data_IF_197213895048
#
_entry.id   IF_197213895048
#
_cell.length_a   1.000
_cell.length_b   1.000
_cell.length_c   1.000
_cell.angle_alpha   90.00
_cell.angle_beta   90.00
_cell.angle_gamma   90.00
#
_symmetry.space_group_name_H-M   'P 1'
#
loop_
_entity.id
_entity.type
_entity.pdbx_description
1 polymer ?
#
# COMPACT_ATOMS: atom_id res chain seq x y z
N UNK A 1 4.10 6.24 1.48
CA UNK A 1 3.91 5.65 1.11
C UNK A 1 3.42 5.59 -0.93
N UNK A 2 3.50 4.94 -1.71
CA UNK A 2 3.35 5.33 -3.22
C UNK A 2 2.12 6.29 -3.47
N UNK A 3 1.36 5.79 -3.04
CA UNK A 3 0.06 7.57 -3.09
C UNK A 3 0.75 8.51 -2.62
N UNK A 4 1.56 9.24 -2.08
CA UNK A 4 2.45 10.21 -1.48
C UNK A 4 3.22 10.75 -2.67
N UNK A 5 4.20 9.64 -2.95
CA UNK A 5 4.88 9.64 -3.63
C UNK A 5 4.71 10.54 -5.41
N UNK A 6 3.65 9.51 -5.68
CA UNK A 6 3.13 9.56 -6.85
C UNK A 6 2.22 11.15 -6.98
N UNK A 7 1.62 11.74 -5.86
CA UNK A 7 1.27 12.85 -5.68
C UNK A 7 2.47 13.92 -5.47
N UNK A 8 3.76 13.74 -5.33
CA UNK A 8 4.37 14.57 -5.02
C UNK A 8 5.16 14.95 -6.14
N UNK A 9 5.16 13.25 -7.31
CA UNK A 9 5.73 13.42 -8.43
C UNK A 9 4.56 14.20 -9.49
N UNK A 10 3.89 14.47 -9.24
CA UNK A 10 2.39 14.85 -9.98
C UNK A 10 2.11 14.28 -10.98
N UNK A 11 1.97 12.90 -11.25
CA UNK A 11 1.87 12.07 -12.14
C UNK A 11 0.42 11.78 -12.31
N UNK A 12 -0.17 11.56 -13.64
CA UNK A 12 -1.52 11.44 -13.74
C UNK A 12 -2.49 10.94 -12.22
N UNK A 13 -1.82 9.57 -12.61
CA UNK A 13 -2.85 8.92 -11.45
C UNK A 13 -2.17 9.09 -9.95
N UNK A 14 -1.15 9.90 -9.43
CA UNK A 14 -0.83 10.72 -8.36
C UNK A 14 -2.08 11.76 -8.09
N UNK A 15 -2.16 12.43 -9.19
CA UNK A 15 -3.16 13.47 -9.35
C UNK A 15 -4.56 13.24 -9.05
N UNK A 16 -4.95 12.29 -9.70
CA UNK A 16 -6.16 11.06 -9.67
C UNK A 16 -6.43 10.82 -8.25
N UNK A 17 -5.87 10.39 -7.60
CA UNK A 17 -5.35 9.77 -6.47
C UNK A 17 -6.14 11.22 -5.13
N UNK A 18 -5.06 11.89 -5.19
CA UNK A 18 -5.31 13.15 -4.06
C UNK A 18 -6.73 13.53 -4.59
N UNK A 19 -7.33 14.11 -5.51
CA UNK A 19 -8.62 14.47 -5.34
C UNK A 19 -9.51 13.68 -4.63
N UNK A 20 -9.33 12.06 -4.59
CA UNK A 20 -10.29 10.98 -3.64
C UNK A 20 -9.71 11.38 -2.34
N UNK A 21 -8.04 11.39 -2.16
CA UNK A 21 -8.03 11.54 -0.39
C UNK A 21 -8.31 12.67 0.13
N UNK A 22 -8.13 13.89 -0.81
CA UNK A 22 -8.39 15.23 -0.10
C UNK A 22 -9.87 15.02 0.44
N UNK A 23 -11.03 14.45 -0.60
CA UNK A 23 -12.28 14.81 -0.06
C UNK A 23 -12.50 13.17 1.36
N UNK A 24 -11.49 12.38 1.45
CA UNK A 24 -11.75 11.71 2.55
C UNK A 24 -12.50 10.67 1.90
N UNK A 25 -12.72 10.78 0.77
CA UNK A 25 -12.68 9.47 -0.17
C UNK A 25 -12.05 8.50 -0.18
N UNK A 26 -12.82 7.20 -0.75
CA UNK A 26 -11.60 5.68 -1.29
C UNK A 26 -11.21 5.91 -2.21
N UNK A 27 -9.63 5.99 -2.71
CA UNK A 27 -9.02 5.85 -3.73
C UNK A 27 -9.69 4.35 -4.89
N UNK A 28 -10.75 4.75 -5.93
CA UNK A 28 -10.56 3.64 -6.51
C UNK A 28 -9.51 2.52 -6.78
N UNK A 29 -10.05 1.18 -6.96
CA UNK A 29 -9.27 0.24 -7.27
C UNK A 29 -8.21 0.12 -8.86
N UNK A 30 -8.80 0.69 -9.78
CA UNK A 30 -8.29 1.45 -11.39
C UNK A 30 -6.99 2.23 -10.92
N UNK A 31 -7.39 3.54 -9.57
CA UNK A 31 -6.13 4.11 -9.77
C UNK A 31 -4.97 3.17 -8.75
N UNK A 32 -5.32 2.82 -8.00
CA UNK A 32 -4.56 2.04 -6.91
C UNK A 32 -3.30 0.68 -7.89
N UNK A 33 -4.26 0.23 -9.02
CA UNK A 33 -3.45 -0.44 -9.33
C UNK A 33 -2.55 0.08 -10.60
N UNK A 34 -3.29 0.74 -11.03
CA UNK A 34 -1.72 1.67 -11.66
C UNK A 34 -1.15 2.40 -11.21
N UNK A 35 -1.25 3.01 -10.03
CA UNK A 35 0.11 3.82 -9.04
C UNK A 35 0.93 2.27 -8.82
N UNK A 36 0.23 0.95 -8.61
CA UNK A 36 1.33 -0.36 -7.94
C UNK A 36 2.20 -0.53 -9.60
N UNK A 37 1.05 -0.85 -10.88
CA UNK A 37 2.07 -1.37 -11.76
C UNK A 37 3.11 -0.12 -11.73
N UNK A 38 2.82 1.15 -11.94
CA UNK A 38 3.99 2.76 -12.32
C UNK A 38 4.99 1.94 -11.19
N UNK A 39 4.77 1.92 -10.03
CA UNK A 39 6.15 2.25 -8.86
C UNK A 39 6.85 0.36 -8.89
N UNK A 40 6.09 -0.71 -9.17
CA UNK A 40 6.63 -1.54 -9.70
C UNK A 40 7.69 -1.71 -10.87
N UNK A 41 7.46 -0.82 -11.77
CA UNK A 41 7.98 -0.78 -12.95
C UNK A 41 9.59 0.39 -12.61
N UNK A 42 9.60 0.72 -11.56
CA UNK A 42 11.14 1.13 -11.21
C UNK A 42 12.01 0.32 -11.03
N UNK A 43 13.62 0.63 -11.02
CA UNK A 43 14.58 0.18 -11.27
C UNK A 43 15.07 -0.65 -9.49
N UNK A 44 14.74 0.43 -8.68
CA UNK A 44 14.79 -0.47 -7.42
C UNK A 44 14.01 -1.92 -7.03
N UNK A 45 13.29 -2.27 -7.82
CA UNK A 45 12.30 -3.05 -7.49
C UNK A 45 12.62 -4.52 -8.51
N UNK A 46 13.75 -4.17 -9.33
CA UNK A 46 14.19 -5.38 -10.11
C UNK A 46 14.45 -6.38 -9.32
N UNK A 47 15.46 -6.23 -8.24
CA UNK A 47 15.85 -6.99 -6.94
C UNK A 47 14.63 -7.83 -6.05
N UNK A 48 13.45 -7.33 -6.02
CA UNK A 48 12.58 -7.83 -5.30
C UNK A 48 11.60 -6.56 -4.53
N UNK A 49 10.68 -6.75 -3.67
CA UNK A 49 9.46 -6.11 -3.41
C UNK A 49 9.07 -6.57 -2.27
N UNK A 50 8.17 -5.93 -1.58
CA UNK A 50 7.71 -6.21 -0.16
C UNK A 50 6.10 -4.56 -0.17
N UNK A 51 4.98 -5.68 -0.97
CA UNK A 51 3.93 -4.44 -0.55
C UNK A 51 3.16 -5.19 0.78
N UNK A 52 2.82 -3.85 1.08
CA UNK A 52 2.60 -3.92 2.59
C UNK A 52 1.13 -2.83 2.01
N UNK A 53 -0.09 -3.72 2.53
CA UNK A 53 -1.41 -2.95 2.94
C UNK A 53 -1.74 -3.25 1.42
N UNK A 54 -1.33 -4.07 0.28
CA UNK A 54 -2.40 -4.22 -1.11
C UNK A 54 -2.01 -5.92 -1.42
N UNK A 55 -2.61 -6.35 -2.42
CA UNK A 55 -3.84 -6.41 -2.47
C UNK A 55 -4.93 -6.16 -1.27
N UNK A 56 -5.87 -5.97 -1.11
CA UNK A 56 -6.87 -5.83 0.06
C UNK A 56 -8.41 -6.44 -0.46
N UNK A 57 -8.68 -6.60 -1.91
CA UNK A 57 -9.84 -7.43 -2.13
C UNK A 57 -9.27 -8.37 -3.71
N UNK A 58 -9.90 -9.31 -4.11
CA UNK A 58 -10.02 -10.33 -4.86
C UNK A 58 -9.35 -9.37 -6.53
N UNK A 59 -10.59 -8.83 -6.51
CA UNK A 59 -10.11 -7.94 -7.75
C UNK A 59 -8.65 -7.19 -8.05
N UNK A 60 -8.26 -6.61 -6.98
CA UNK A 60 -7.05 -6.36 -6.76
C UNK A 60 -5.89 -7.41 -6.48
N UNK A 61 -6.17 -8.65 -6.03
CA UNK A 61 -4.84 -10.01 -6.45
C UNK A 61 -5.06 -10.41 -7.64
N UNK A 62 -6.12 -10.48 -8.36
CA UNK A 62 -6.02 -10.75 -9.58
C UNK A 62 -5.12 -9.66 -10.68
N UNK A 63 -5.50 -8.79 -10.75
CA UNK A 63 -5.04 -7.67 -11.06
C UNK A 63 -2.90 -7.19 -10.99
N UNK A 64 -3.05 -7.46 -9.63
CA UNK A 64 -1.41 -7.36 -9.39
C UNK A 64 -0.50 -9.41 -9.57
N UNK A 65 -1.64 -9.89 -10.00
CA UNK A 65 -1.18 -10.99 -10.69
C UNK A 65 -0.88 -10.88 -12.05
N UNK A 66 -1.77 -10.01 -13.05
CA UNK A 66 -1.75 -9.57 -14.19
C UNK A 66 -0.41 -8.88 -14.81
N UNK A 67 -0.18 -8.29 -13.53
CA UNK A 67 0.83 -7.20 -13.93
C UNK A 67 2.26 -7.63 -13.58
N UNK A 68 2.18 -8.53 -12.99
CA UNK A 68 3.62 -9.22 -12.38
C UNK A 68 4.04 -10.76 -13.90
N UNK A 69 2.90 -10.82 -14.21
CA UNK A 69 2.64 -12.00 -15.28
C UNK A 69 3.40 -11.37 -16.63
N UNK A 70 2.79 -9.85 -16.88
CA UNK A 70 3.39 -8.82 -17.96
C UNK A 70 4.87 -8.44 -17.98
N UNK A 71 5.72 -8.95 -16.51
CA UNK A 71 6.76 -8.52 -16.20
C UNK A 71 7.76 -9.67 -15.98
N UNK A 72 7.30 -11.08 -16.74
CA UNK A 72 8.10 -11.98 -16.29
C UNK A 72 8.26 -12.32 -14.75
N UNK A 73 7.29 -11.80 -13.41
CA UNK A 73 7.21 -11.80 -12.00
C UNK A 73 6.10 -12.43 -11.47
N UNK A 74 6.20 -13.10 -10.42
CA UNK A 74 5.11 -13.69 -9.64
C UNK A 74 5.32 -13.10 -8.23
N UNK A 75 4.16 -13.47 -7.15
CA UNK A 75 4.81 -13.28 -5.48
C UNK A 75 5.08 -14.65 -5.03
N UNK A 76 6.45 -14.49 -4.45
CA UNK A 76 6.83 -15.52 -4.22
C UNK A 76 5.85 -16.40 -2.77
N UNK A 77 5.92 -15.17 -2.22
CA UNK A 77 4.92 -15.44 -0.53
C UNK A 77 3.95 -14.39 -0.14
N UNK A 78 2.83 -15.16 0.19
CA UNK A 78 2.08 -14.15 1.73
C UNK A 78 2.10 -14.07 2.47
N UNK A 79 2.68 -13.17 3.31
CA UNK A 79 2.19 -13.31 5.26
C UNK A 79 1.03 -12.75 5.48
N UNK A 80 0.58 -13.89 6.11
CA UNK A 80 -1.02 -13.46 7.00
C UNK A 80 -0.89 -13.09 8.45
N UNK A 81 -0.49 -11.77 8.70
CA UNK A 81 -0.28 -11.75 10.18
C UNK A 81 -1.45 -12.02 10.50
N UNK A 82 -2.08 -12.87 11.45
CA UNK A 82 -3.42 -13.18 12.18
C UNK A 82 -2.90 -12.60 13.42
N UNK A 83 -3.85 -12.05 14.65
CA UNK A 83 -4.09 -11.76 15.55
C UNK A 83 -5.58 -11.46 16.16
N UNK A 84 -5.55 -11.96 16.88
CA UNK A 84 -6.90 -11.82 17.93
C UNK A 84 -7.55 -10.45 17.66
N UNK A 85 -9.16 -10.19 17.84
CA UNK A 85 -9.78 -8.72 17.91
C UNK A 85 -9.46 -7.59 18.58
N UNK A 86 -9.71 -8.90 20.08
CA UNK A 86 -9.37 -8.22 21.29
C UNK A 86 -8.05 -7.10 21.53
N UNK A 87 -7.19 -7.96 20.98
CA UNK A 87 -5.90 -7.73 21.38
C UNK A 87 -5.18 -6.29 20.26
N UNK A 88 -5.86 -6.60 18.73
CA UNK A 88 -5.82 -4.96 17.56
C UNK A 88 -6.62 -4.29 18.22
N UNK A 89 -7.86 -4.19 19.09
CA UNK A 89 -8.48 -3.31 19.71
C UNK A 89 -7.33 -2.52 20.75
N UNK A 90 -6.99 -3.13 21.76
CA UNK A 90 -5.81 -2.78 22.77
C UNK A 90 -4.42 -2.17 21.64
N UNK A 91 -3.73 -3.15 20.83
CA UNK A 91 -2.73 -2.54 20.54
C UNK A 91 -3.15 -1.21 20.02
N UNK A 92 -4.24 -1.21 18.90
CA UNK A 92 -4.76 0.28 18.53
C UNK A 92 -4.97 1.57 19.55
N UNK A 93 -5.65 0.90 20.44
CA UNK A 93 -5.78 2.17 21.54
C UNK A 93 -4.38 2.55 21.84
N UNK A 94 -3.57 1.86 22.47
CA UNK A 94 -2.90 1.80 23.51
C UNK A 94 -1.45 2.55 22.29
N UNK A 95 -1.63 2.28 21.17
CA UNK A 95 -0.52 3.25 20.07
C UNK A 95 -0.06 4.50 20.77
N UNK A 96 1.30 5.06 20.67
CA UNK A 96 1.63 6.35 20.74
C UNK A 96 2.62 6.70 19.60
N UNK A 97 2.55 7.22 18.74
CA UNK A 97 3.57 8.16 18.05
C UNK A 97 4.46 9.34 18.46
N UNK A 98 5.87 9.47 18.23
CA UNK A 98 6.37 10.33 18.54
C UNK A 98 6.03 11.37 17.59
N UNK A 99 5.60 12.79 17.98
CA UNK A 99 5.09 13.70 16.51
C UNK A 99 6.57 14.84 15.69
N UNK A 100 7.76 14.29 16.22
CA UNK A 100 8.94 14.69 15.69
C UNK A 100 9.81 13.50 15.05
N UNK A 101 9.94 12.33 15.73
CA UNK A 101 10.76 11.20 15.04
C UNK A 101 9.71 10.19 14.31
N UNK A 102 8.59 9.82 14.74
CA UNK A 102 7.60 8.66 13.83
C UNK A 102 7.89 7.44 14.71
N UNK A 103 8.41 7.36 15.60
CA UNK A 103 8.70 6.41 16.58
C UNK A 103 7.15 6.11 16.92
N UNK A 104 6.94 4.63 16.86
CA UNK A 104 5.71 4.11 17.18
C UNK A 104 6.11 3.07 18.71
N UNK A 105 5.18 3.48 19.72
CA UNK A 105 5.24 2.89 20.82
C UNK A 105 3.98 2.63 21.29
N UNK A 106 4.10 1.50 22.05
CA UNK A 106 2.90 0.79 22.96
C UNK A 106 2.58 0.91 24.49
N UNK A 107 1.72 1.86 24.88
CA UNK A 107 1.94 2.32 26.15
C UNK A 107 1.57 0.98 27.74
N UNK A 108 1.67 -0.26 27.17
CA UNK A 108 2.18 -1.85 27.52
C UNK A 108 3.30 -2.68 26.95
#
# INVERSE_FOLDING_TARGET
>A
DMFRAAIKEGTELGLKAKSFMDQGALVPDEVTIGIVRERLSQQDCEKGFLLDGFPRTVPQAEALDKILSDMDRKIDHTINIQVDKEELVARLSGRRICKVCGASYHLV
#
